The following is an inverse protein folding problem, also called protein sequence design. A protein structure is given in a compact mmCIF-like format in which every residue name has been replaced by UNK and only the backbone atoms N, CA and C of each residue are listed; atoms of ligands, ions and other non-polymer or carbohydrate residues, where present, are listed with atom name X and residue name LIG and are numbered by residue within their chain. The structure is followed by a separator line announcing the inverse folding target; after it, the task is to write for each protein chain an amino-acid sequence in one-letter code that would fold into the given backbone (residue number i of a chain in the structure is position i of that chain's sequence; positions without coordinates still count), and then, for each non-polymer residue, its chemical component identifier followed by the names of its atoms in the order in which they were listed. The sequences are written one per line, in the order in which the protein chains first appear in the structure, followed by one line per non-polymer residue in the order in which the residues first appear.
data_IF_620437961518
#
_entry.id   IF_620437961518
#
_cell.length_a   1.000
_cell.length_b   1.000
_cell.length_c   1.000
_cell.angle_alpha   90.00
_cell.angle_beta   90.00
_cell.angle_gamma   90.00
#
_symmetry.space_group_name_H-M   'P 1'
#
loop_
_entity.id
_entity.type
_entity.pdbx_description
1 polymer ?
#
# COMPACT_ATOMS: atom_id res chain seq x y z
N UNK A 1 18.90 16.88 39.70
CA UNK A 1 17.37 17.35 40.06
C UNK A 1 16.68 17.39 39.02
N UNK A 2 15.99 16.46 38.59
CA UNK A 2 15.31 16.43 37.15
C UNK A 2 14.10 17.88 37.86
N UNK A 3 14.43 18.78 36.86
CA UNK A 3 13.17 19.57 36.27
C UNK A 3 11.78 19.36 35.97
N UNK A 4 11.02 19.58 36.92
CA UNK A 4 9.81 18.60 36.80
C UNK A 4 9.09 19.59 35.42
N UNK A 5 9.43 19.60 34.69
CA UNK A 5 8.10 20.47 33.54
C UNK A 5 7.07 20.24 33.62
N UNK A 6 6.22 21.21 33.13
CA UNK A 6 5.11 21.68 33.25
C UNK A 6 3.88 20.26 32.81
N UNK A 7 3.15 19.96 33.61
CA UNK A 7 2.12 19.07 33.52
C UNK A 7 1.39 18.86 32.61
N UNK A 8 1.53 18.74 31.06
CA UNK A 8 1.25 18.46 29.59
C UNK A 8 0.85 17.49 29.50
N UNK A 9 -0.39 17.46 28.73
CA UNK A 9 -1.90 16.16 28.96
C UNK A 9 -1.08 15.06 28.24
N UNK A 10 -0.03 15.17 27.34
CA UNK A 10 0.88 14.52 27.02
C UNK A 10 2.04 14.26 27.06
N UNK A 11 2.65 13.10 27.05
CA UNK A 11 4.52 12.90 27.21
C UNK A 11 4.89 13.57 26.77
N UNK A 12 6.04 13.81 26.67
CA UNK A 12 7.46 14.58 26.12
C UNK A 12 7.93 13.48 25.36
N UNK A 13 8.10 13.91 23.66
CA UNK A 13 8.74 12.63 22.97
C UNK A 13 9.85 11.99 23.63
N UNK A 14 10.34 11.39 23.18
CA UNK A 14 11.05 10.05 24.06
C UNK A 14 12.56 10.76 23.72
N UNK A 15 13.80 11.13 24.49
CA UNK A 15 14.50 11.88 24.92
C UNK A 15 15.64 11.88 23.38
N UNK A 16 15.64 10.20 22.43
CA UNK A 16 16.89 9.68 21.72
C UNK A 16 16.13 10.95 20.22
N UNK A 17 15.22 11.26 20.34
CA UNK A 17 14.29 12.38 19.01
C UNK A 17 15.48 13.47 18.62
N UNK A 18 16.41 13.62 19.88
CA UNK A 18 17.10 15.10 19.50
C UNK A 18 18.47 14.77 18.47
N UNK A 19 18.55 13.25 18.90
CA UNK A 19 19.36 12.39 18.10
C UNK A 19 19.73 12.17 16.21
N UNK A 20 18.25 12.35 15.67
CA UNK A 20 17.70 12.38 14.70
C UNK A 20 18.26 13.38 13.97
N UNK A 21 19.83 14.14 13.62
CA UNK A 21 20.08 14.80 13.02
C UNK A 21 20.62 14.62 11.38
N UNK A 22 20.30 15.51 10.51
CA UNK A 22 20.92 15.35 9.24
C UNK A 22 22.35 14.91 9.50
N UNK A 23 23.56 15.48 9.70
CA UNK A 23 24.83 14.73 10.10
C UNK A 23 25.07 13.30 11.00
N UNK A 24 24.07 13.29 12.03
CA UNK A 24 23.77 11.59 12.28
C UNK A 24 23.81 10.63 11.20
N UNK A 25 22.66 11.31 10.58
CA UNK A 25 22.07 9.89 9.60
C UNK A 25 23.10 10.27 8.80
N UNK A 26 23.83 11.21 7.93
CA UNK A 26 25.03 10.84 6.87
C UNK A 26 25.89 9.94 7.49
N UNK A 27 26.31 9.84 8.91
CA UNK A 27 27.73 9.09 9.51
C UNK A 27 27.15 8.11 9.77
N UNK A 28 26.05 7.73 9.97
CA UNK A 28 25.65 6.28 10.01
C UNK A 28 25.57 5.53 8.87
N UNK A 29 24.86 6.45 7.45
CA UNK A 29 25.30 6.32 5.98
C UNK A 29 26.61 5.34 6.15
N UNK A 30 27.70 6.35 5.86
CA UNK A 30 28.91 6.23 6.12
C UNK A 30 29.53 5.07 6.61
N UNK A 31 29.24 5.07 7.77
CA UNK A 31 29.35 3.50 8.71
C UNK A 31 28.34 2.38 7.96
N UNK A 32 27.97 2.27 7.67
CA UNK A 32 27.08 1.32 7.01
C UNK A 32 27.47 0.80 5.54
N UNK A 33 27.78 2.01 4.94
CA UNK A 33 28.95 1.59 3.90
C UNK A 33 30.39 0.81 4.06
N UNK A 34 30.94 1.41 5.13
CA UNK A 34 32.00 0.99 5.24
C UNK A 34 32.10 -1.02 5.88
N UNK A 35 30.79 -0.94 6.73
CA UNK A 35 30.50 -2.17 7.39
C UNK A 35 30.21 -3.02 6.38
N UNK A 36 30.15 -2.63 4.76
CA UNK A 36 29.03 -3.62 3.22
C UNK A 36 28.01 -3.72 3.42
N UNK A 37 26.96 -3.13 4.81
CA UNK A 37 25.65 -3.31 5.20
C UNK A 37 24.99 -2.47 4.17
N UNK A 38 23.94 -3.09 3.23
CA UNK A 38 23.09 -2.69 2.02
C UNK A 38 22.31 -1.50 2.89
N UNK A 39 22.49 -0.19 2.54
CA UNK A 39 21.63 0.82 2.50
C UNK A 39 20.61 0.85 1.87
N UNK A 40 19.75 0.59 2.47
CA UNK A 40 18.47 0.84 1.75
C UNK A 40 18.16 1.96 1.76
N UNK A 41 17.25 2.22 0.48
CA UNK A 41 17.10 4.11 -0.12
C UNK A 41 15.76 4.07 1.09
N UNK A 42 15.99 5.85 1.15
CA UNK A 42 15.12 6.28 2.05
C UNK A 42 13.56 5.90 1.99
N UNK A 43 12.57 5.28 1.01
CA UNK A 43 11.47 5.04 0.72
C UNK A 43 11.13 4.06 0.33
N UNK A 44 11.86 2.62 0.80
CA UNK A 44 11.85 1.37 0.72
C UNK A 44 11.58 1.23 2.49
N UNK A 45 9.67 1.07 2.39
CA UNK A 45 9.23 0.33 3.65
C UNK A 45 10.12 -1.13 4.31
N UNK A 46 11.44 -0.38 4.83
CA UNK A 46 12.35 -1.67 5.22
C UNK A 46 11.83 -2.47 6.18
N UNK A 47 11.66 -3.76 5.12
CA UNK A 47 11.04 -5.33 6.52
C UNK A 47 12.16 -5.15 7.66
N UNK A 48 11.97 -4.93 8.64
CA UNK A 48 12.43 -5.14 9.77
C UNK A 48 13.45 -6.33 10.23
N UNK A 49 13.74 -7.04 9.16
CA UNK A 49 13.99 -8.53 8.84
C UNK A 49 15.59 -8.37 8.62
N UNK A 50 16.43 -7.54 8.68
CA UNK A 50 17.39 -7.55 8.10
C UNK A 50 18.68 -7.46 9.80
N UNK A 51 18.46 -8.90 9.67
CA UNK A 51 19.06 -9.30 11.28
C UNK A 51 20.89 -9.01 11.28
N UNK A 52 21.40 -7.77 10.27
CA UNK A 52 22.80 -7.67 10.27
C UNK A 52 22.80 -6.46 9.88
N UNK A 53 22.32 -5.41 10.84
CA UNK A 53 22.91 -3.97 11.05
C UNK A 53 23.99 -4.13 12.00
N UNK A 54 24.54 -3.02 11.99
CA UNK A 54 26.54 -2.22 12.84
C UNK A 54 25.69 -3.10 14.11
N UNK A 55 26.63 -3.95 15.14
CA UNK A 55 26.96 -3.69 16.27
C UNK A 55 26.69 -2.92 16.98
N UNK A 56 25.54 -2.77 17.81
CA UNK A 56 25.08 -1.10 18.28
C UNK A 56 25.60 -0.95 19.49
N UNK A 57 26.88 -1.42 20.10
CA UNK A 57 27.60 -1.64 21.24
C UNK A 57 28.95 -0.75 20.74
N UNK A 58 29.13 -1.22 19.32
CA UNK A 58 30.63 -0.43 18.67
C UNK A 58 30.25 0.91 18.22
N UNK A 59 29.11 1.77 18.17
CA UNK A 59 28.39 3.02 17.58
C UNK A 59 28.66 3.97 18.75
N UNK A 60 29.12 5.16 18.65
CA UNK A 60 28.87 6.36 19.60
C UNK A 60 27.26 6.41 20.18
N UNK A 61 27.34 6.76 21.34
CA UNK A 61 25.61 6.53 22.18
C UNK A 61 24.64 7.42 20.86
N UNK A 62 24.98 8.45 20.90
CA UNK A 62 24.26 9.22 19.23
C UNK A 62 23.66 8.33 17.79
N UNK A 63 24.23 7.93 17.74
CA UNK A 63 24.25 7.05 16.48
C UNK A 63 23.49 5.54 17.04
N UNK A 64 23.45 4.94 18.15
CA UNK A 64 22.68 3.83 18.66
C UNK A 64 21.40 3.90 18.30
N UNK A 65 21.15 5.03 18.83
CA UNK A 65 19.18 5.88 18.66
C UNK A 65 18.82 5.49 17.41
N UNK A 66 19.56 5.39 16.16
CA UNK A 66 19.30 5.81 14.97
C UNK A 66 19.10 4.06 14.64
N UNK A 67 19.26 3.19 14.91
CA UNK A 67 18.97 1.83 14.75
C UNK A 67 18.10 1.03 15.32
N UNK A 68 17.16 0.69 14.47
CA UNK A 68 15.86 -0.23 15.40
C UNK A 68 16.39 -0.71 16.37
N UNK A 69 15.17 -0.86 17.28
CA UNK A 69 16.09 -1.85 18.61
C UNK A 69 15.87 -3.63 18.04
N UNK A 70 16.13 -4.71 18.13
CA UNK A 70 15.82 -5.87 17.82
C UNK A 70 14.53 -6.32 18.48
N UNK A 71 13.52 -7.05 17.77
CA UNK A 71 11.91 -7.19 18.40
C UNK A 71 12.20 -8.07 19.50
N UNK A 72 11.45 -8.39 20.69
CA UNK A 72 11.62 -8.54 21.75
C UNK A 72 11.31 -10.12 21.42
N UNK A 73 11.97 -11.02 22.12
CA UNK A 73 12.59 -12.40 21.30
C UNK A 73 11.33 -12.92 21.76
N UNK A 74 10.29 -12.66 22.99
CA UNK A 74 9.09 -13.14 23.18
C UNK A 74 8.49 -13.00 22.38
N UNK A 75 8.25 -12.35 21.02
CA UNK A 75 6.84 -11.99 20.76
C UNK A 75 5.60 -11.51 20.85
N UNK A 76 5.53 -11.04 22.14
CA UNK A 76 4.94 -10.47 23.09
C UNK A 76 5.08 -8.77 23.13
N UNK A 77 4.04 -8.12 22.76
CA UNK A 77 4.39 -6.96 23.37
C UNK A 77 2.95 -6.43 24.11
N UNK A 78 2.89 -5.42 24.86
CA UNK A 78 2.80 -4.31 25.63
C UNK A 78 2.31 -3.22 25.06
N UNK A 79 0.70 -3.24 24.60
CA UNK A 79 0.00 -2.11 23.97
C UNK A 79 -1.02 -1.80 25.45
N UNK A 80 -1.07 -0.44 25.37
CA UNK A 80 -2.05 0.18 26.41
C UNK A 80 -2.20 -0.64 28.13
N UNK A 81 -1.17 -1.43 28.45
CA UNK A 81 -1.01 -2.28 29.28
C UNK A 81 -1.32 -3.84 29.43
N UNK A 82 -1.90 -3.93 28.47
CA UNK A 82 -2.56 -5.41 27.66
C UNK A 82 -1.50 -5.75 26.67
N UNK A 83 -1.04 -7.22 27.33
CA UNK A 83 0.34 -8.40 26.51
C UNK A 83 -0.58 -8.94 25.70
N UNK A 84 -0.27 -8.41 23.95
CA UNK A 84 -0.58 -9.02 23.27
C UNK A 84 0.34 -9.69 22.66
N UNK A 85 0.04 -11.03 22.33
CA UNK A 85 0.89 -11.99 21.55
C UNK A 85 -0.01 -12.29 20.17
N UNK A 86 1.16 -11.93 18.67
CA UNK A 86 0.23 -11.65 17.81
C UNK A 86 0.11 -12.90 16.74
N UNK A 87 0.55 -14.27 17.72
CA UNK A 87 0.93 -15.86 17.24
C UNK A 87 0.15 -16.27 18.30
N UNK A 88 -0.83 -15.88 19.41
CA UNK A 88 -1.86 -16.48 20.17
C UNK A 88 -2.87 -17.08 18.94
N UNK A 89 -3.00 -18.11 19.41
CA UNK A 89 -4.83 -18.41 18.45
C UNK A 89 -5.57 -17.88 19.61
N UNK A 90 -6.81 -17.49 18.59
CA UNK A 90 -7.99 -16.71 19.72
C UNK A 90 -8.38 -17.71 20.52
N UNK A 91 -8.44 -17.66 22.05
CA UNK A 91 -8.90 -17.97 22.90
C UNK A 91 -10.26 -19.19 22.59
N UNK A 92 -10.30 -20.24 23.13
CA UNK A 92 -11.49 -21.55 22.68
C UNK A 92 -12.89 -20.77 23.42
N UNK A 93 -13.97 -21.51 22.98
CA UNK A 93 -15.39 -20.87 23.69
C UNK A 93 -15.19 -21.65 24.84
N UNK A 94 -14.27 -23.01 25.12
CA UNK A 94 -14.23 -23.85 26.49
C UNK A 94 -13.51 -22.81 27.28
N UNK A 95 -12.40 -22.68 27.04
CA UNK A 95 -11.29 -21.29 27.68
C UNK A 95 -12.43 -20.05 28.41
N UNK A 96 -13.40 -19.80 27.45
CA UNK A 96 -14.50 -18.83 28.04
C UNK A 96 -15.57 -19.19 28.69
N UNK A 97 -16.00 -20.53 29.07
CA UNK A 97 -16.55 -21.27 29.58
C UNK A 97 -18.14 -21.13 29.15
N UNK A 98 -18.21 -20.93 27.73
CA UNK A 98 -19.06 -20.99 27.01
C UNK A 98 -19.62 -22.09 26.47
N UNK A 99 -20.92 -22.71 26.74
CA UNK A 99 -21.22 -23.88 25.81
C UNK A 99 -21.24 -23.87 23.95
N UNK A 100 -20.78 -24.73 23.73
CA UNK A 100 -20.48 -24.70 21.88
C UNK A 100 -21.82 -25.26 21.15
N UNK A 101 -22.44 -24.54 20.50
CA UNK A 101 -24.19 -24.82 20.12
C UNK A 101 -24.07 -25.52 18.30
N UNK A 102 -22.63 -25.42 17.87
CA UNK A 102 -22.69 -26.24 16.72
C UNK A 102 -21.70 -27.54 16.82
N UNK A 103 -21.54 -28.53 15.78
CA UNK A 103 -20.80 -29.43 16.11
C UNK A 103 -19.06 -29.17 15.96
N UNK A 104 -18.68 -29.87 16.63
CA UNK A 104 -17.26 -29.32 16.81
C UNK A 104 -16.34 -30.36 15.29
N UNK A 105 -17.27 -30.60 14.30
CA UNK A 105 -16.23 -31.34 13.15
C UNK A 105 -15.93 -30.35 12.63
N UNK A 106 -14.96 -30.81 11.55
CA UNK A 106 -14.29 -29.74 10.41
C UNK A 106 -15.00 -29.42 9.05
N UNK A 107 -15.81 -30.09 8.92
CA UNK A 107 -17.62 -29.85 8.19
C UNK A 107 -18.27 -27.95 7.99
N UNK A 108 -18.02 -28.15 9.46
CA UNK A 108 -18.61 -26.94 10.19
C UNK A 108 -17.97 -25.67 9.58
N UNK A 109 -16.21 -25.68 8.95
CA UNK A 109 -15.32 -24.87 9.12
C UNK A 109 -15.88 -24.46 7.37
N UNK A 110 -15.65 -25.45 6.77
CA UNK A 110 -16.11 -25.22 5.12
C UNK A 110 -17.42 -24.45 4.82
N UNK A 111 -18.18 -24.96 5.47
CA UNK A 111 -19.30 -24.54 5.67
C UNK A 111 -20.37 -24.34 6.44
N UNK A 112 -19.75 -22.92 7.26
CA UNK A 112 -20.59 -22.26 8.29
C UNK A 112 -21.85 -21.72 7.79
N UNK A 113 -22.58 -21.47 7.11
CA UNK A 113 -23.51 -20.83 6.58
C UNK A 113 -24.99 -21.48 7.31
N UNK A 114 -25.06 -22.60 7.15
CA UNK A 114 -26.39 -23.08 7.77
C UNK A 114 -26.24 -23.30 9.30
N UNK A 115 -25.45 -23.30 10.21
CA UNK A 115 -25.03 -22.92 11.47
C UNK A 115 -25.41 -21.82 12.18
N UNK A 116 -24.24 -20.61 11.04
CA UNK A 116 -24.85 -19.23 11.26
C UNK A 116 -26.04 -18.95 11.13
N UNK A 117 -26.95 -19.36 10.13
CA UNK A 117 -28.35 -18.98 9.84
C UNK A 117 -29.04 -19.41 11.65
N UNK A 118 -28.81 -20.84 11.55
CA UNK A 118 -29.76 -21.75 12.65
C UNK A 118 -29.31 -20.29 13.97
N UNK A 119 -28.30 -20.09 14.65
CA UNK A 119 -27.29 -19.74 15.69
C UNK A 119 -28.51 -18.16 15.56
N UNK A 120 -28.84 -17.70 14.01
CA UNK A 120 -28.92 -16.09 14.50
C UNK A 120 -30.47 -16.31 14.58
N UNK A 121 -31.12 -17.63 13.74
CA UNK A 121 -32.54 -17.41 14.24
C UNK A 121 -33.23 -18.26 15.65
N UNK A 122 -32.36 -18.60 16.37
CA UNK A 122 -32.23 -19.36 17.70
C UNK A 122 -31.90 -17.70 18.44
N UNK A 123 -31.18 -16.53 18.46
CA UNK A 123 -30.64 -15.94 18.78
C UNK A 123 -32.04 -14.60 18.82
N UNK A 124 -33.01 -14.53 17.18
CA UNK A 124 -33.97 -13.40 17.11
C UNK A 124 -35.61 -14.53 18.09
N UNK A 125 -34.88 -16.00 18.29
CA UNK A 125 -36.50 -16.37 19.06
C UNK A 125 -35.82 -16.30 20.57
N UNK A 126 -34.86 -16.37 20.65
CA UNK A 126 -34.30 -16.23 22.30
C UNK A 126 -34.82 -14.52 22.46
N UNK A 127 -34.49 -13.48 21.88
CA UNK A 127 -35.00 -12.09 22.27
C UNK A 127 -36.27 -11.79 22.03
N UNK A 128 -37.12 -12.52 21.12
CA UNK A 128 -38.73 -12.69 21.16
C UNK A 128 -39.47 -12.84 22.72
N UNK A 129 -38.71 -14.15 22.85
CA UNK A 129 -39.28 -15.04 24.37
C UNK A 129 -38.32 -14.01 25.28
N UNK A 130 -37.61 -12.99 25.47
CA UNK A 130 -37.08 -12.27 26.42
C UNK A 130 -38.23 -11.11 25.98
N UNK A 131 -38.73 -10.34 24.73
CA UNK A 131 -39.26 -9.13 25.18
C UNK A 131 -41.07 -9.72 25.57
N UNK A 132 -41.13 -10.85 25.28
CA UNK A 132 -42.44 -11.32 26.24
C UNK A 132 -41.99 -11.43 27.88
N UNK A 133 -41.35 -12.29 28.33
CA UNK A 133 -41.02 -12.72 29.32
C UNK A 133 -40.33 -10.81 30.24
N UNK A 134 -40.00 -9.65 29.22
CA UNK A 134 -40.17 -8.27 29.87
C UNK A 134 -41.77 -8.28 30.17
N UNK A 135 -42.71 -8.03 29.17
CA UNK A 135 -44.05 -7.71 29.17
C UNK A 135 -44.68 -8.19 30.48
N UNK A 136 -44.22 -9.10 30.96
CA UNK A 136 -45.27 -10.21 31.77
C UNK A 136 -44.95 -10.54 33.21
N UNK A 137 -43.50 -10.80 33.39
CA UNK A 137 -42.58 -10.71 34.47
C UNK A 137 -40.81 -10.42 34.39
N UNK A 138 -40.70 -9.55 34.79
CA UNK A 138 -39.44 -8.78 34.19
C UNK A 138 -38.35 -8.92 35.40
N UNK A 139 -38.63 -9.90 36.21
CA UNK A 139 -37.50 -10.56 37.10
C UNK A 139 -37.11 -11.28 36.55
N UNK A 140 -37.48 -12.13 35.40
CA UNK A 140 -37.04 -13.71 34.93
C UNK A 140 -36.17 -13.36 33.58
N UNK A 141 -35.65 -12.12 34.00
CA UNK A 141 -34.58 -11.62 32.47
C UNK A 141 -33.03 -12.58 32.05
N UNK A 142 -32.93 -12.42 33.45
CA UNK A 142 -31.25 -13.04 33.43
C UNK A 142 -30.94 -14.12 32.78
N UNK A 143 -31.88 -15.38 32.65
CA UNK A 143 -31.57 -16.46 31.93
C UNK A 143 -31.67 -16.51 30.39
N UNK A 144 -32.69 -15.54 29.97
CA UNK A 144 -32.69 -15.06 28.69
C UNK A 144 -31.36 -14.35 28.11
N UNK A 145 -31.27 -13.32 28.95
CA UNK A 145 -30.44 -12.88 28.29
C UNK A 145 -28.72 -13.64 27.91
N UNK A 146 -28.57 -14.43 29.37
CA UNK A 146 -27.21 -15.30 29.13
C UNK A 146 -27.38 -16.13 28.04
N UNK A 147 -28.54 -16.74 27.72
CA UNK A 147 -28.69 -17.21 26.11
C UNK A 147 -28.43 -17.04 24.86
N UNK A 148 -28.81 -15.51 25.32
CA UNK A 148 -28.28 -14.34 24.07
C UNK A 148 -26.41 -14.26 23.89
N UNK A 149 -26.21 -13.74 25.10
CA UNK A 149 -24.55 -14.06 25.10
C UNK A 149 -23.83 -15.37 24.54
N UNK A 150 -24.18 -16.44 25.50
CA UNK A 150 -23.95 -17.78 24.87
C UNK A 150 -24.15 -18.12 23.22
N UNK A 151 -25.55 -17.39 22.65
CA UNK A 151 -25.39 -17.70 21.22
C UNK A 151 -24.53 -16.44 20.00
N UNK A 152 -24.13 -15.27 21.32
CA UNK A 152 -23.56 -14.48 20.41
C UNK A 152 -21.83 -14.68 20.19
N UNK A 153 -21.73 -15.32 21.45
CA UNK A 153 -20.73 -15.70 21.63
C UNK A 153 -19.90 -17.02 20.36
N UNK A 154 -20.84 -17.73 20.21
CA UNK A 154 -21.06 -18.90 19.29
C UNK A 154 -20.89 -18.10 17.88
N UNK A 155 -21.78 -17.47 17.75
CA UNK A 155 -21.88 -17.05 16.37
C UNK A 155 -20.12 -16.29 16.17
N UNK A 156 -19.61 -15.51 17.07
CA UNK A 156 -18.54 -14.63 16.84
C UNK A 156 -17.61 -15.47 16.64
N UNK A 157 -17.35 -17.00 17.29
CA UNK A 157 -16.58 -17.92 17.12
C UNK A 157 -16.46 -18.34 15.67
N UNK A 158 -17.88 -18.90 15.22
CA UNK A 158 -17.30 -19.71 13.63
C UNK A 158 -17.29 -18.36 12.62
N UNK A 159 -17.92 -17.12 12.86
CA UNK A 159 -17.05 -15.99 12.12
C UNK A 159 -15.75 -16.06 11.79
N UNK A 160 -15.03 -15.92 13.08
CA UNK A 160 -13.81 -15.63 13.77
C UNK A 160 -13.04 -16.67 12.57
N UNK A 161 -13.18 -18.25 12.41
CA UNK A 161 -12.95 -19.32 12.09
C UNK A 161 -13.01 -19.26 10.60
N UNK A 162 -13.84 -18.77 10.24
CA UNK A 162 -14.38 -18.32 8.52
C UNK A 162 -13.43 -17.37 8.11
N UNK A 163 -12.87 -16.32 8.91
CA UNK A 163 -11.90 -15.30 8.22
C UNK A 163 -10.67 -15.81 7.40
N UNK A 164 -9.94 -16.86 8.00
CA UNK A 164 -8.65 -16.94 6.68
C UNK A 164 -9.62 -17.73 5.64
N UNK A 165 -10.31 -18.71 5.36
CA UNK A 165 -10.90 -18.43 4.32
C UNK A 165 -11.17 -17.52 3.33
N UNK A 166 -12.44 -16.46 4.15
CA UNK A 166 -12.23 -15.18 3.77
C UNK A 166 -11.02 -14.56 2.77
N UNK A 167 -10.18 -14.04 3.63
CA UNK A 167 -8.84 -13.63 3.45
C UNK A 167 -8.05 -14.19 2.24
N UNK A 168 -7.70 -15.67 1.69
CA UNK A 168 -7.54 -16.48 0.79
C UNK A 168 -8.69 -16.06 -0.64
N UNK A 169 -9.77 -16.38 0.02
CA UNK A 169 -11.20 -16.18 -1.59
C UNK A 169 -10.55 -14.53 -2.02
N UNK A 170 -10.81 -13.41 -0.85
CA UNK A 170 -10.05 -11.72 -0.98
C UNK A 170 -8.62 -11.81 -1.98
N UNK A 171 -7.70 -12.70 -1.62
CA UNK A 171 -6.32 -12.42 -2.32
C UNK A 171 -6.85 -13.35 -3.94
N UNK A 172 -7.53 -14.15 -3.90
CA UNK A 172 -7.47 -14.92 -5.14
C UNK A 172 -8.22 -13.53 -6.05
N UNK A 173 -9.44 -13.24 -5.82
CA UNK A 173 -10.45 -11.99 -6.43
C UNK A 173 -9.22 -10.99 -6.41
N UNK A 174 -8.20 -10.44 -5.68
CA UNK A 174 -7.20 -9.65 -6.12
C UNK A 174 -6.27 -10.00 -7.49
N UNK A 175 -5.59 -11.07 -7.16
CA UNK A 175 -5.06 -11.70 -8.19
C UNK A 175 -5.65 -11.89 -9.64
N UNK A 176 -7.20 -12.15 -9.41
CA UNK A 176 -7.56 -11.90 -10.45
C UNK A 176 -7.71 -10.82 -11.73
N UNK A 177 -7.95 -9.81 -10.49
CA UNK A 177 -8.17 -8.48 -11.55
C UNK A 177 -6.68 -8.36 -11.64
N UNK A 178 -5.75 -9.04 -11.16
CA UNK A 178 -4.38 -8.22 -11.10
C UNK A 178 -4.30 -8.91 -13.31
N UNK A 179 -4.66 -10.00 -13.07
CA UNK A 179 -4.29 -10.79 -14.02
C UNK A 179 -5.19 -10.02 -15.40
N UNK A 180 -6.34 -9.90 -15.35
CA UNK A 180 -7.17 -9.23 -16.22
C UNK A 180 -6.81 -7.59 -16.78
N UNK A 181 -6.03 -6.86 -15.27
CA UNK A 181 -5.38 -5.59 -16.32
C UNK A 181 -4.24 -5.86 -16.79
N UNK A 182 -3.24 -6.61 -16.67
CA UNK A 182 -1.89 -7.04 -17.30
C UNK A 182 -2.58 -7.71 -18.52
N UNK A 183 -4.25 -8.49 -19.08
CA UNK A 183 -4.15 -8.50 -20.16
C UNK A 183 -4.72 -7.53 -21.16
N UNK A 184 -5.40 -6.60 -20.62
CA UNK A 184 -5.69 -5.26 -21.05
C UNK A 184 -4.47 -4.43 -21.32
N UNK A 185 -3.65 -4.54 -20.82
CA UNK A 185 -2.33 -3.97 -20.81
C UNK A 185 -1.92 -4.26 -22.09
N UNK A 186 -1.62 -5.40 -21.87
CA UNK A 186 -0.82 -6.22 -23.51
C UNK A 186 -1.36 -5.85 -24.02
N UNK A 187 -2.81 -5.92 -24.18
CA UNK A 187 -3.88 -5.61 -25.60
C UNK A 187 -3.36 -4.41 -26.09
N UNK A 188 -3.48 -3.39 -25.14
CA UNK A 188 -3.07 -2.14 -25.38
C UNK A 188 -2.15 -1.96 -25.95
N UNK A 189 -1.01 -2.64 -25.36
CA UNK A 189 0.57 -2.60 -25.58
C UNK A 189 0.74 -3.06 -27.75
N UNK A 190 -0.28 -4.12 -27.74
CA UNK A 190 -0.37 -5.06 -29.22
C UNK A 190 -0.90 -4.49 -30.10
N UNK A 191 -1.98 -3.67 -29.51
CA UNK A 191 -2.35 -2.49 -30.45
C UNK A 191 -1.62 -1.38 -30.72
N UNK A 192 -1.15 -0.65 -29.52
CA UNK A 192 -0.31 0.54 -29.97
C UNK A 192 1.20 0.62 -30.90
N UNK A 193 1.30 -0.83 -30.75
CA UNK A 193 2.70 -1.64 -31.72
C UNK A 193 2.20 -2.10 -32.84
N UNK A 194 0.86 -2.23 -33.43
CA UNK A 194 0.01 -2.66 -34.67
C UNK A 194 0.16 -1.24 -35.26
N UNK A 195 -0.42 -0.11 -34.65
CA UNK A 195 -0.26 1.84 -34.99
C UNK A 195 0.91 2.09 -35.22
N UNK A 196 1.79 1.73 -34.54
CA UNK A 196 3.23 2.03 -35.22
C UNK A 196 3.77 1.23 -36.05
N UNK A 197 3.79 0.33 -36.35
CA UNK A 197 4.30 -0.59 -37.31
C UNK A 197 3.53 -0.10 -38.81
N UNK A 198 2.10 0.03 -38.69
CA UNK A 198 1.90 0.95 -39.83
C UNK A 198 1.96 2.27 -40.40
N UNK A 199 2.06 2.95 -39.42
CA UNK A 199 2.79 4.15 -39.59
C UNK A 199 3.88 4.31 -40.23
N UNK A 200 4.63 3.36 -39.55
CA UNK A 200 6.01 2.64 -40.55
C UNK A 200 5.86 2.66 -41.70
N UNK A 201 5.41 1.74 -42.47
CA UNK A 201 4.88 1.05 -43.12
C UNK A 201 4.20 2.25 -44.54
N UNK A 202 3.45 2.80 -43.49
CA UNK A 202 3.07 4.42 -44.41
C UNK A 202 3.91 5.31 -45.03
N UNK A 203 5.23 5.43 -44.03
CA UNK A 203 5.99 6.27 -43.95
C UNK A 203 6.81 5.61 -45.18
N UNK A 204 7.10 4.53 -44.93
CA UNK A 204 8.00 3.77 -46.15
C UNK A 204 7.26 3.64 -47.64
N UNK A 205 6.00 3.45 -47.88
CA UNK A 205 5.27 3.30 -48.70
C UNK A 205 5.63 5.28 -49.68
N UNK A 206 5.16 6.36 -48.54
CA UNK A 206 5.47 7.05 -48.86
C UNK A 206 6.53 7.92 -49.76
N UNK A 207 8.21 6.92 -48.48
CA UNK A 207 9.26 7.66 -49.44
C UNK A 207 9.44 6.62 -50.42
N UNK A 208 9.21 5.54 -50.34
CA UNK A 208 8.85 4.87 -52.23
C UNK A 208 8.19 5.22 -53.22
N UNK A 209 7.54 6.07 -53.46
CA UNK A 209 6.73 7.08 -53.99
C UNK A 209 7.30 8.33 -54.59
N UNK A 210 8.20 9.03 -53.67
CA UNK A 210 8.89 10.01 -53.84
C UNK A 210 10.32 9.83 -54.19
N UNK A 211 10.88 8.77 -54.75
CA UNK A 211 12.10 8.07 -55.76
C UNK A 211 12.15 9.22 -56.62
N UNK A 212 13.43 9.86 -56.71
CA UNK A 212 14.00 11.14 -57.49
C UNK A 212 13.93 10.57 -58.85
N UNK A 213 12.82 10.94 -59.64
CA UNK A 213 12.83 10.63 -61.00
C UNK A 213 13.93 12.09 -61.61
N UNK A 214 15.07 11.91 -61.79
CA UNK A 214 15.95 12.88 -62.20
C UNK A 214 15.25 13.29 -63.90
N UNK A 215 14.76 14.59 -63.71
CA UNK A 215 14.62 15.60 -64.78
C UNK A 215 15.21 16.80 -64.60
N UNK A 216 16.22 17.18 -65.21
CA UNK A 216 17.06 18.12 -65.33
C UNK A 216 16.52 19.32 -65.48
N UNK A 217 15.33 19.69 -65.57
CA UNK A 217 14.75 21.16 -66.05
C UNK A 217 14.07 21.74 -64.41
N UNK A 218 14.64 21.65 -63.49
CA UNK A 218 13.84 22.09 -61.70
C UNK A 218 15.09 23.16 -61.25
N UNK A 219 16.53 22.61 -62.23
CA UNK A 219 17.56 23.34 -60.73
C UNK A 219 17.42 25.03 -61.40
N UNK A 220 16.69 25.88 -62.26
CA UNK A 220 16.54 27.07 -62.81
C UNK A 220 15.33 27.55 -62.26
N UNK A 221 14.17 26.79 -61.15
CA UNK A 221 13.86 27.67 -60.88
C UNK A 221 13.67 27.68 -59.45
N UNK A 222 14.04 26.51 -58.82
CA UNK A 222 14.64 26.24 -57.15
C UNK A 222 15.96 27.52 -57.03
N UNK A 223 16.17 28.31 -57.94
CA UNK A 223 17.34 29.28 -57.50
C UNK A 223 17.12 30.64 -57.10
N UNK A 224 16.04 30.79 -58.57
CA UNK A 224 15.24 32.25 -58.11
C UNK A 224 14.57 32.64 -57.27
N UNK A 225 13.52 31.63 -56.49
CA UNK A 225 12.82 31.50 -55.45
C UNK A 225 13.47 31.53 -54.14
N UNK A 226 15.12 30.90 -54.00
CA UNK A 226 15.95 30.85 -52.50
C UNK A 226 16.63 32.37 -53.46
N UNK A 227 17.20 32.63 -53.96
CA UNK A 227 17.75 34.57 -53.96
C UNK A 227 16.46 35.24 -53.80
N UNK A 228 15.14 34.86 -54.26
CA UNK A 228 14.13 36.12 -53.40
C UNK A 228 14.03 35.81 -52.11
N UNK A 229 14.05 34.59 -51.93
CA UNK A 229 13.75 34.87 -50.56
C UNK A 229 15.33 35.17 -49.12
N UNK A 230 16.01 34.92 -49.57
CA UNK A 230 17.22 35.38 -49.33
C UNK A 230 17.25 36.92 -49.30
N UNK A 231 17.04 37.69 -50.21
CA UNK A 231 16.88 39.19 -50.54
C UNK A 231 15.79 39.59 -49.34
N UNK A 232 14.40 39.04 -49.36
CA UNK A 232 13.72 39.16 -48.03
C UNK A 232 14.39 39.19 -46.47
N UNK A 233 14.97 37.94 -46.55
CA UNK A 233 15.25 37.72 -45.03
C UNK A 233 16.33 38.98 -44.76
N UNK A 234 17.56 39.67 -45.55
CA UNK A 234 18.23 40.72 -45.48
C UNK A 234 17.96 42.01 -45.48
N UNK A 235 16.78 42.47 -46.29
CA UNK A 235 16.00 43.53 -46.06
C UNK A 235 15.32 43.42 -44.41
N UNK A 236 14.56 42.49 -44.10
CA UNK A 236 14.21 42.55 -42.66
C UNK A 236 15.49 42.77 -41.44
N UNK A 237 16.70 41.72 -41.47
CA UNK A 237 17.54 42.16 -40.74
C UNK A 237 18.00 43.11 -40.54
N UNK A 238 17.97 44.12 -41.87
CA UNK A 238 18.69 45.47 -42.07
C UNK A 238 17.27 46.35 -41.09
N UNK A 239 16.43 46.22 -41.39
CA UNK A 239 15.21 47.10 -40.74
C UNK A 239 15.13 46.77 -38.93
N UNK A 240 15.22 45.66 -38.70
CA UNK A 240 15.56 45.12 -37.42
C UNK A 240 16.42 45.76 -36.62
N UNK A 241 17.83 45.94 -37.42
CA UNK A 241 19.14 46.64 -37.21
C UNK A 241 18.91 48.29 -36.98
N UNK A 242 17.89 48.86 -37.51
CA UNK A 242 18.27 50.38 -37.81
C UNK A 242 16.95 50.64 -36.67
N UNK A 243 15.85 49.67 -36.39
CA UNK A 243 15.04 49.96 -34.92
C UNK A 243 15.87 49.74 -33.62
N UNK A 244 17.01 48.92 -33.70
CA UNK A 244 17.62 48.52 -32.30
C UNK A 244 18.90 50.17 -32.30
N UNK A 245 19.09 50.85 -33.24
CA UNK A 245 19.52 51.83 -33.32
C UNK A 245 19.03 53.51 -32.52
N UNK A 246 17.51 53.07 -32.70
CA UNK A 246 16.76 54.30 -32.63
C UNK A 246 16.54 54.36 -31.22
N UNK A 247 16.35 53.03 -30.45
CA UNK A 247 16.14 52.53 -29.33
C UNK A 247 17.52 52.58 -28.19
N UNK A 248 18.66 53.56 -28.49
CA UNK A 248 19.54 54.20 -27.36
C UNK A 248 19.88 55.52 -27.53
#
# INVERSE_FOLDING_TARGET
MAEQLPNAPFPAPPPFYSHFTKPNIARLRQLRREAGVPVAPIDATADATSKEDIDIFALPVELRHLIPPEPQADGKYTVFGNAIDPDAAERSLAERDVEQLYPSDGSVRLNPQPHLIGLTRSMLTTFLALAGILSQNPELYEEKVKDIHTIAMNIHELINQYRPHQARETLIMMLEERVDKMKKESQDIDQAKAKVVKLLQDIQDMQRTHAPKHDERNMRDGMVQVASVTKRKARQRAAWATLRQEVM
#
